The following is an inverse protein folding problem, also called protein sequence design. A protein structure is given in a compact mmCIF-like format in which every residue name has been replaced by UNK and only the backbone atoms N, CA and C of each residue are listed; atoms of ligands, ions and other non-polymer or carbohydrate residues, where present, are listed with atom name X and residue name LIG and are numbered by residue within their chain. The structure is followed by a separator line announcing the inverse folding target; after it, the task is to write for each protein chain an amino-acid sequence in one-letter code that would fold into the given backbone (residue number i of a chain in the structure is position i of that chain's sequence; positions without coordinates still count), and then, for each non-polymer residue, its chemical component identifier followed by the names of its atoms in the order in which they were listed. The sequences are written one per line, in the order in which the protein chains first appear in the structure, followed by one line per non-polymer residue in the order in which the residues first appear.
data_IF_355888271314
#
_entry.id   IF_355888271314
#
_cell.length_a   1.000
_cell.length_b   1.000
_cell.length_c   1.000
_cell.angle_alpha   90.00
_cell.angle_beta   90.00
_cell.angle_gamma   90.00
#
_symmetry.space_group_name_H-M   'P 1'
#
loop_
_entity.id
_entity.type
_entity.pdbx_description
1 polymer ?
#
# COMPACT_ATOMS: atom_id res chain seq x y z
N UNK A 1 -1.45 -3.91 -8.09
CA UNK A 1 -0.47 -4.35 -8.69
C UNK A 1 0.84 -3.71 -7.62
N UNK A 2 0.66 -1.91 -7.25
CA UNK A 2 1.69 -1.48 -6.25
C UNK A 2 1.58 -2.29 -4.70
N UNK A 3 0.41 -2.80 -4.16
CA UNK A 3 0.20 -3.24 -3.03
C UNK A 3 1.26 -4.91 -3.11
N UNK A 4 0.71 -5.27 -4.60
CA UNK A 4 1.49 -7.06 -4.78
C UNK A 4 2.83 -6.61 -4.33
N UNK A 5 3.44 -5.76 -5.51
CA UNK A 5 5.01 -5.55 -5.18
C UNK A 5 5.29 -4.80 -3.44
N UNK A 6 4.50 -4.33 -2.65
CA UNK A 6 5.11 -4.02 -1.53
C UNK A 6 4.79 -5.46 -0.33
N UNK A 7 3.46 -6.21 -0.72
CA UNK A 7 3.88 -7.45 0.50
C UNK A 7 5.06 -8.11 -0.56
N UNK A 8 5.36 -8.33 -1.16
CA UNK A 8 6.30 -8.98 -1.79
C UNK A 8 8.13 -8.77 -1.09
N UNK A 9 7.92 -7.40 -0.76
CA UNK A 9 9.22 -7.09 -0.02
C UNK A 9 8.87 -6.89 1.24
N UNK A 10 7.38 -6.79 1.98
CA UNK A 10 7.22 -7.30 3.61
C UNK A 10 7.73 -8.25 4.02
N UNK A 11 6.87 -9.39 3.03
CA UNK A 11 7.53 -10.93 3.42
C UNK A 11 8.75 -11.57 2.57
N UNK A 12 9.88 -10.40 2.96
CA UNK A 12 11.03 -11.23 2.21
C UNK A 12 11.41 -11.71 1.22
N UNK A 13 10.66 -11.78 0.13
CA UNK A 13 10.75 -11.84 -1.26
C UNK A 13 9.79 -11.98 -2.40
N UNK A 14 8.80 -13.05 -1.57
CA UNK A 14 7.99 -13.63 -2.21
C UNK A 14 6.41 -13.54 -2.73
N UNK A 15 6.25 -13.37 -4.11
CA UNK A 15 5.24 -12.81 -5.13
C UNK A 15 4.04 -14.07 -4.51
N UNK A 16 3.16 -13.75 -4.00
CA UNK A 16 1.98 -14.25 -3.90
C UNK A 16 0.63 -13.99 -5.34
N UNK A 17 0.29 -14.69 -5.55
CA UNK A 17 -1.27 -14.43 -6.62
C UNK A 17 -2.45 -13.91 -5.30
N UNK A 18 -2.70 -12.95 -5.56
CA UNK A 18 -3.92 -12.44 -4.24
C UNK A 18 -5.00 -12.91 -4.60
N UNK A 19 -5.77 -13.28 -3.53
CA UNK A 19 -7.05 -14.12 -3.85
C UNK A 19 -8.25 -13.79 -2.51
N UNK A 20 -9.24 -13.35 -3.06
CA UNK A 20 -10.17 -13.18 -2.76
C UNK A 20 -11.29 -13.83 -1.66
N UNK A 21 -11.66 -15.13 -2.43
CA UNK A 21 -12.13 -16.22 -1.79
C UNK A 21 -11.06 -17.24 -0.94
N UNK A 22 -11.92 -17.15 0.14
CA UNK A 22 -10.92 -18.30 1.45
C UNK A 22 -11.47 -19.26 1.37
N UNK A 23 -12.52 -19.95 0.99
CA UNK A 23 -13.09 -21.31 0.81
C UNK A 23 -14.46 -21.28 0.00
N UNK A 24 -14.42 -22.50 -0.59
CA UNK A 24 -16.15 -23.14 -0.79
C UNK A 24 -16.67 -24.18 -0.16
N UNK A 25 -17.87 -23.92 0.54
CA UNK A 25 -18.41 -24.99 1.08
C UNK A 25 -19.34 -25.35 0.75
N UNK A 26 -20.49 -26.66 0.63
CA UNK A 26 -21.57 -26.89 0.25
C UNK A 26 -22.75 -26.29 1.36
N UNK A 27 -23.97 -26.61 1.07
CA UNK A 27 -25.19 -26.08 1.82
C UNK A 27 -25.14 -26.83 2.73
N UNK A 28 -24.66 -27.89 3.38
CA UNK A 28 -24.40 -28.91 4.55
C UNK A 28 -23.42 -28.11 5.04
N UNK A 29 -22.13 -27.15 5.09
CA UNK A 29 -21.24 -26.57 5.72
C UNK A 29 -19.69 -27.42 5.50
N UNK A 30 -19.56 -28.67 4.18
CA UNK A 30 -18.97 -29.04 4.20
C UNK A 30 -17.64 -28.16 2.95
N UNK A 31 -16.84 -28.85 3.39
CA UNK A 31 -15.56 -28.36 2.65
C UNK A 31 -15.34 -28.73 1.14
N UNK A 32 -15.64 -27.98 0.25
CA UNK A 32 -15.37 -28.38 -1.18
C UNK A 32 -13.94 -27.69 -1.32
N UNK A 33 -13.46 -26.70 -2.03
CA UNK A 33 -12.61 -25.89 -1.97
C UNK A 33 -11.93 -25.07 -1.03
N UNK A 34 -10.56 -25.54 -0.92
CA UNK A 34 -9.67 -24.56 0.21
C UNK A 34 -9.37 -23.77 -0.85
N UNK A 35 -8.78 -22.60 -0.29
CA UNK A 35 -7.86 -21.77 -1.11
C UNK A 35 -6.52 -21.08 -0.58
N UNK A 36 -5.63 -22.13 -0.47
CA UNK A 36 -4.38 -21.74 0.50
C UNK A 36 -3.26 -20.66 -0.80
N UNK A 37 -2.64 -19.84 -0.14
CA UNK A 37 -1.46 -19.00 -0.59
C UNK A 37 -0.78 -20.15 -1.60
N UNK A 38 -0.85 -19.32 -3.10
CA UNK A 38 -0.05 -19.68 -4.31
C UNK A 38 1.09 -18.72 -4.69
N UNK A 39 1.87 -19.59 -4.62
CA UNK A 39 3.57 -18.42 -4.84
C UNK A 39 3.34 -18.56 -6.78
N UNK A 40 3.63 -17.28 -6.75
CA UNK A 40 3.73 -16.81 -8.44
C UNK A 40 5.37 -16.82 -8.66
N UNK A 41 6.18 -16.37 -7.87
CA UNK A 41 7.71 -16.37 -8.24
C UNK A 41 8.24 -15.72 -6.97
N UNK A 42 9.51 -16.05 -6.87
CA UNK A 42 10.50 -14.84 -5.86
C UNK A 42 10.86 -13.83 -6.67
N UNK A 43 11.56 -12.67 -5.90
CA UNK A 43 12.08 -11.51 -6.05
C UNK A 43 13.44 -12.02 -6.50
N UNK A 44 14.05 -11.73 -7.60
CA UNK A 44 15.30 -11.72 -8.21
C UNK A 44 16.15 -10.78 -7.28
N UNK A 45 16.14 -10.77 -5.78
CA UNK A 45 17.11 -10.40 -5.18
C UNK A 45 17.33 -10.90 -4.05
N UNK A 46 18.86 -10.35 -3.60
CA UNK A 46 19.29 -11.30 -2.18
C UNK A 46 18.45 -10.74 -0.92
N UNK A 47 18.72 -11.24 0.23
CA UNK A 47 17.58 -10.66 1.66
C UNK A 47 18.66 -9.46 1.54
N UNK A 48 19.75 -9.49 1.72
CA UNK A 48 20.42 -7.95 2.28
C UNK A 48 19.82 -7.11 1.68
N UNK A 49 19.57 -6.77 0.13
CA UNK A 49 18.70 -6.09 -0.69
C UNK A 49 17.29 -6.07 -0.34
N UNK A 50 16.22 -6.56 0.06
CA UNK A 50 15.12 -6.80 -0.17
C UNK A 50 15.22 -5.78 1.94
N UNK A 51 15.98 -6.10 2.83
CA UNK A 51 16.21 -5.97 3.80
C UNK A 51 16.18 -4.27 4.03
N UNK A 52 17.36 -3.94 3.31
CA UNK A 52 17.97 -2.56 2.84
C UNK A 52 16.28 -1.37 2.33
N UNK A 53 15.33 -2.03 1.43
CA UNK A 53 14.33 -1.47 1.04
C UNK A 53 13.17 -1.62 2.29
N UNK A 54 13.04 -2.48 2.99
CA UNK A 54 12.29 -2.69 4.28
C UNK A 54 12.78 -1.71 5.21
N UNK A 55 13.93 -1.42 5.86
CA UNK A 55 14.52 -0.19 6.29
C UNK A 55 14.38 0.77 5.67
N UNK A 56 14.35 1.03 4.54
CA UNK A 56 14.59 2.56 3.51
C UNK A 56 12.36 3.07 3.89
N UNK A 57 11.77 1.88 4.11
CA UNK A 57 10.08 2.17 4.26
C UNK A 57 9.93 2.42 5.69
N UNK A 58 10.60 1.37 6.79
CA UNK A 58 10.91 2.03 7.84
C UNK A 58 11.32 3.42 8.57
N UNK A 59 12.30 3.50 7.80
CA UNK A 59 12.86 5.30 8.21
C UNK A 59 11.88 6.35 7.47
N UNK A 60 10.90 6.04 6.57
CA UNK A 60 10.38 7.05 5.71
C UNK A 60 9.19 7.51 6.90
N UNK A 61 8.64 6.18 7.64
CA UNK A 61 7.76 6.26 8.73
C UNK A 61 8.62 6.86 10.34
N UNK A 62 9.41 6.26 10.52
CA UNK A 62 10.08 6.31 12.12
C UNK A 62 11.36 7.25 11.93
N UNK A 63 12.06 7.50 10.56
CA UNK A 63 13.14 8.14 10.85
C UNK A 63 12.88 9.97 11.00
N UNK A 64 14.27 10.66 11.50
CA UNK A 64 13.75 12.10 12.42
C UNK A 64 13.33 12.96 10.77
N UNK A 65 13.71 12.28 9.64
CA UNK A 65 13.50 13.31 8.41
C UNK A 65 12.55 12.04 7.38
N UNK A 66 11.78 11.30 8.08
CA UNK A 66 11.03 10.83 7.23
C UNK A 66 10.00 11.61 6.34
N UNK A 67 9.51 11.06 5.17
CA UNK A 67 7.92 12.23 4.92
C UNK A 67 6.83 11.63 4.97
N UNK A 68 6.81 10.35 5.81
CA UNK A 68 5.61 9.51 6.21
C UNK A 68 5.23 9.49 7.66
N UNK A 69 6.01 10.22 8.72
CA UNK A 69 5.92 10.25 10.36
C UNK A 69 4.20 10.37 10.79
N UNK A 70 3.23 11.10 9.78
CA UNK A 70 1.98 10.99 10.31
C UNK A 70 1.69 9.51 10.29
N UNK A 71 2.37 8.26 9.74
CA UNK A 71 2.02 7.11 9.40
C UNK A 71 2.07 6.59 10.75
N UNK A 72 2.56 6.52 11.79
CA UNK A 72 3.55 6.53 13.05
C UNK A 72 1.38 5.67 14.23
N UNK A 73 1.43 4.67 14.48
CA UNK A 73 0.55 3.89 15.23
C UNK A 73 1.09 3.99 16.62
N UNK A 74 0.57 3.98 17.68
CA UNK A 74 1.24 4.18 19.26
C UNK A 74 1.17 1.96 19.16
N UNK A 75 2.32 1.79 19.50
CA UNK A 75 2.55 0.54 20.12
C UNK A 75 2.75 -0.69 18.65
N UNK A 76 2.75 -0.26 17.49
CA UNK A 76 2.90 -0.90 16.14
C UNK A 76 3.78 -0.36 15.21
N UNK A 77 4.74 -0.87 14.91
CA UNK A 77 5.65 0.02 14.19
C UNK A 77 5.47 -0.14 12.66
N UNK A 78 4.98 0.89 11.87
CA UNK A 78 4.62 0.56 10.76
C UNK A 78 5.59 1.02 10.11
N UNK A 79 5.44 0.09 8.48
CA UNK A 79 6.69 0.53 7.37
C UNK A 79 5.83 0.98 5.87
N UNK A 80 6.47 2.16 5.49
CA UNK A 80 5.85 2.71 4.39
C UNK A 80 6.37 4.00 3.62
N UNK A 81 5.57 4.06 2.49
CA UNK A 81 6.61 4.75 1.23
C UNK A 81 4.86 6.26 1.35
N UNK A 82 5.48 7.05 0.96
CA UNK A 82 4.30 8.09 -0.28
C UNK A 82 4.96 8.29 -1.71
N UNK A 83 4.09 8.64 -2.12
CA UNK A 83 4.05 8.52 -3.45
C UNK A 83 3.38 10.09 -3.95
N UNK A 84 3.95 11.07 -4.97
CA UNK A 84 2.75 12.40 -5.64
C UNK A 84 3.61 12.10 -6.84
N UNK A 85 2.30 11.88 -7.98
CA UNK A 85 2.39 11.95 -8.93
C UNK A 85 1.56 12.88 -9.89
N UNK A 86 2.31 14.26 -10.83
CA UNK A 86 2.09 14.71 -11.28
C UNK A 86 1.67 13.96 -12.43
N UNK A 87 0.45 14.55 -13.39
CA UNK A 87 -0.67 14.10 -13.90
C UNK A 87 -0.96 15.53 -15.25
N UNK A 88 -1.45 15.21 -16.10
CA UNK A 88 -1.86 16.13 -17.03
C UNK A 88 -3.22 16.14 -17.08
N UNK A 89 -4.38 16.72 -16.22
CA UNK A 89 -5.53 16.97 -16.83
C UNK A 89 -6.01 17.73 -17.91
N UNK A 90 -6.71 16.95 -19.13
CA UNK A 90 -7.21 17.73 -20.25
C UNK A 90 -8.20 18.80 -20.27
N UNK A 91 -7.40 20.34 -20.75
CA UNK A 91 -8.61 21.42 -20.70
C UNK A 91 -8.30 22.05 -21.93
N UNK A 92 -9.01 22.34 -22.52
CA UNK A 92 -9.14 23.38 -24.16
C UNK A 92 -8.93 24.30 -23.52
N UNK A 93 -8.36 25.18 -24.22
CA UNK A 93 -7.67 26.55 -24.30
C UNK A 93 -8.90 27.49 -24.24
N UNK A 94 -9.33 28.37 -23.84
CA UNK A 94 -10.48 29.22 -24.08
C UNK A 94 -10.34 30.49 -25.28
N UNK A 95 -9.04 30.49 -25.29
CA UNK A 95 -8.52 31.48 -26.71
C UNK A 95 -8.49 30.34 -28.04
N UNK A 96 -8.58 29.02 -27.73
CA UNK A 96 -8.77 27.90 -29.21
C UNK A 96 -9.20 26.95 -28.49
N UNK A 97 -10.12 26.38 -28.71
CA UNK A 97 -10.82 25.28 -28.06
C UNK A 97 -10.37 23.70 -28.83
N UNK A 98 -9.91 23.97 -30.14
CA UNK A 98 -9.17 23.23 -30.79
C UNK A 98 -7.49 22.18 -30.37
N UNK A 99 -6.88 23.73 -29.46
CA UNK A 99 -5.89 23.05 -28.51
C UNK A 99 -6.11 22.97 -26.94
N UNK A 100 -5.25 21.45 -26.97
CA UNK A 100 -5.42 21.09 -25.62
C UNK A 100 -4.29 21.33 -24.72
N UNK A 101 -3.94 21.29 -23.64
CA UNK A 101 -3.57 21.88 -22.82
C UNK A 101 -3.57 21.16 -21.18
N UNK A 102 -2.90 21.24 -20.42
CA UNK A 102 -2.48 20.70 -19.33
C UNK A 102 -2.90 21.59 -18.28
N UNK A 103 -3.97 21.40 -16.95
CA UNK A 103 -4.46 22.55 -16.57
C UNK A 103 -3.66 22.27 -15.12
N UNK A 104 -3.04 23.45 -14.91
CA UNK A 104 -2.02 23.76 -14.33
C UNK A 104 -3.02 25.16 -13.13
N UNK A 105 -1.80 25.04 -11.65
CA UNK A 105 -2.31 25.47 -10.84
C UNK A 105 -1.46 27.35 -10.88
N UNK A 106 -1.79 28.32 -9.99
CA UNK A 106 -1.67 29.75 -10.18
C UNK A 106 0.16 29.59 -10.36
N UNK A 107 1.00 28.88 -9.82
CA UNK A 107 1.92 28.55 -9.99
C UNK A 107 2.62 27.92 -10.89
N UNK A 108 2.10 27.88 -11.85
CA UNK A 108 2.20 27.04 -13.09
C UNK A 108 3.00 25.23 -13.03
N UNK A 109 1.81 24.76 -11.68
CA UNK A 109 2.29 23.26 -11.36
C UNK A 109 1.69 22.25 -12.21
N UNK A 110 1.67 21.48 -12.24
CA UNK A 110 0.63 19.87 -12.58
C UNK A 110 -0.18 19.71 -11.51
N UNK A 111 -1.09 18.84 -11.58
CA UNK A 111 -1.90 18.64 -10.66
C UNK A 111 -1.42 17.30 -10.34
N UNK A 112 -1.60 16.85 -8.87
CA UNK A 112 -0.83 15.42 -8.40
C UNK A 112 -1.84 14.47 -7.84
N UNK A 113 -2.03 13.12 -7.88
CA UNK A 113 -1.96 11.84 -7.96
C UNK A 113 -1.44 11.37 -6.14
N UNK A 114 -2.26 11.43 -5.20
CA UNK A 114 -1.65 11.21 -3.89
C UNK A 114 -1.90 9.49 -3.34
N UNK A 115 -0.45 8.88 -3.27
CA UNK A 115 -0.43 7.61 -3.06
C UNK A 115 0.03 7.39 -1.69
N UNK A 116 -0.42 6.32 -0.77
CA UNK A 116 0.65 5.64 0.17
C UNK A 116 0.38 3.58 0.12
N UNK A 117 1.52 3.56 0.58
CA UNK A 117 1.38 2.27 1.19
C UNK A 117 2.24 2.11 2.17
N UNK A 118 1.38 0.90 3.04
CA UNK A 118 2.42 0.64 4.01
C UNK A 118 2.23 -0.75 4.66
N UNK A 119 2.78 -1.55 5.28
CA UNK A 119 2.90 -2.25 6.18
C UNK A 119 2.89 -2.47 7.27
N UNK A 120 2.31 -3.63 8.19
CA UNK A 120 2.35 -3.30 9.47
C UNK A 120 2.43 -4.94 10.39
N UNK A 121 2.86 -5.19 11.63
CA UNK A 121 4.11 -4.87 11.99
C UNK A 121 5.17 -4.68 11.20
N UNK A 122 6.45 -4.03 11.04
CA UNK A 122 7.26 -3.88 10.32
C UNK A 122 8.36 -5.36 10.77
N UNK A 123 8.34 -5.94 11.58
CA UNK A 123 9.20 -7.09 12.12
C UNK A 123 8.38 -8.34 11.84
N UNK A 124 7.15 -8.40 11.47
CA UNK A 124 6.66 -9.21 11.27
C UNK A 124 5.05 -9.13 10.62
N UNK A 125 4.84 -8.50 9.58
CA UNK A 125 3.73 -8.20 8.84
C UNK A 125 3.08 -9.11 8.86
N UNK A 126 1.56 -8.44 9.02
CA UNK A 126 0.64 -8.91 9.24
C UNK A 126 -0.47 -8.33 8.26
N UNK A 127 -0.36 -7.38 7.83
CA UNK A 127 -1.67 -6.01 6.82
C UNK A 127 -0.26 -5.28 6.10
N UNK A 128 -0.91 -5.31 4.80
CA UNK A 128 -0.40 -4.06 3.78
C UNK A 128 -1.82 -3.51 3.47
N UNK A 129 -1.71 -1.95 3.48
CA UNK A 129 -2.64 -1.05 2.52
C UNK A 129 -1.99 -0.04 1.76
N UNK A 130 -2.82 0.12 0.29
CA UNK A 130 -2.44 1.25 -0.65
C UNK A 130 -3.67 1.92 -0.44
N UNK A 131 -3.46 3.44 -0.23
CA UNK A 131 -4.84 4.18 -1.12
C UNK A 131 -4.28 5.22 -2.16
N UNK A 132 -5.07 5.04 -2.72
CA UNK A 132 -4.82 6.07 -3.87
C UNK A 132 -5.59 7.44 -4.26
N UNK A 133 -5.64 8.63 -4.30
CA UNK A 133 -6.37 9.72 -4.51
C UNK A 133 -6.54 10.13 -5.58
N UNK A 134 -6.93 10.15 -6.59
CA UNK A 134 -7.03 10.72 -7.77
C UNK A 134 -7.18 12.26 -7.81
N UNK A 135 -6.26 13.88 -8.12
CA UNK A 135 -6.07 14.35 -8.13
C UNK A 135 -6.10 15.13 -6.37
N UNK A 136 -5.34 13.73 -5.81
CA UNK A 136 -5.24 14.33 -4.67
C UNK A 136 -4.12 14.79 -3.58
N UNK A 137 -3.13 15.70 -4.44
CA UNK A 137 -2.45 16.47 -4.12
C UNK A 137 -1.50 15.71 -3.14
N UNK A 138 -0.71 16.12 -2.29
CA UNK A 138 1.10 15.38 -1.79
C UNK A 138 0.20 13.72 -1.07
N UNK A 139 0.66 12.78 -0.79
CA UNK A 139 0.61 11.98 -0.89
C UNK A 139 0.68 11.37 0.99
N UNK A 140 1.59 12.09 1.77
CA UNK A 140 1.79 12.52 3.05
C UNK A 140 0.50 13.14 4.02
N UNK A 141 -0.29 13.77 3.32
CA UNK A 141 -1.52 14.84 3.63
C UNK A 141 -2.47 14.00 3.40
N UNK A 142 -2.71 13.32 2.26
CA UNK A 142 -4.26 12.86 1.97
C UNK A 142 -4.57 11.95 2.11
N UNK A 143 -3.22 10.92 1.27
CA UNK A 143 -3.55 9.08 1.25
C UNK A 143 -3.00 8.46 2.64
N UNK A 144 -1.80 8.94 3.08
CA UNK A 144 -1.51 8.39 4.30
C UNK A 144 -2.71 8.75 5.51
N UNK A 145 -3.42 9.49 5.59
CA UNK A 145 -4.68 9.43 7.03
C UNK A 145 -5.37 8.61 6.58
N UNK A 146 -5.98 7.92 5.38
CA UNK A 146 -6.60 6.61 5.07
C UNK A 146 -6.08 5.26 5.39
N UNK A 147 -4.75 5.41 5.20
CA UNK A 147 -4.16 4.18 5.44
C UNK A 147 -3.42 4.07 6.98
N UNK A 148 -3.15 5.02 7.24
CA UNK A 148 -3.20 4.94 9.19
C UNK A 148 -4.34 4.55 9.54
N UNK A 149 -5.88 5.27 9.21
CA UNK A 149 -6.90 4.41 10.09
C UNK A 149 -7.44 3.34 9.39
N UNK A 150 -7.22 2.48 8.35
CA UNK A 150 -7.59 1.51 8.41
C UNK A 150 -6.58 0.44 8.88
N UNK A 151 -5.34 0.83 9.24
CA UNK A 151 -4.79 -0.05 10.00
C UNK A 151 -4.91 0.09 11.77
N UNK A 152 -4.86 0.69 12.06
CA UNK A 152 -5.60 1.49 13.60
C UNK A 152 -6.64 0.09 13.61
N UNK A 153 -8.15 0.74 12.65
CA UNK A 153 -9.02 -0.30 12.66
C UNK A 153 -8.75 -1.72 12.64
N UNK A 154 -7.70 -2.15 11.90
CA UNK A 154 -7.41 -3.37 11.62
C UNK A 154 -6.57 -4.12 13.05
N UNK A 155 -5.62 -3.15 13.89
CA UNK A 155 -5.19 -4.24 15.32
C UNK A 155 -5.91 -3.75 16.14
N UNK A 156 -6.81 -2.28 16.18
CA UNK A 156 -8.01 -2.50 17.54
C UNK A 156 -9.34 -3.29 17.56
N UNK A 157 -9.46 -3.24 16.09
CA UNK A 157 -11.12 -4.19 16.11
C UNK A 157 -10.81 -5.64 15.61
N UNK A 158 -10.17 -5.93 14.94
CA UNK A 158 -9.86 -7.32 14.23
C UNK A 158 -8.55 -7.70 14.51
N UNK A 159 -8.36 -8.74 15.72
CA UNK A 159 -8.05 -9.37 16.07
C UNK A 159 -7.03 -10.79 15.20
N UNK A 160 -5.95 -10.67 14.49
CA UNK A 160 -6.00 -11.77 13.50
C UNK A 160 -6.28 -13.10 14.11
N UNK A 161 -7.06 -13.63 12.63
CA UNK A 161 -7.56 -14.88 13.15
C UNK A 161 -6.20 -16.15 13.54
N UNK A 162 -6.11 -17.04 14.73
CA UNK A 162 -5.11 -18.03 14.64
C UNK A 162 -4.49 -18.57 13.31
N UNK A 163 -3.95 -18.12 13.08
CA UNK A 163 -3.34 -19.21 11.53
C UNK A 163 -3.65 -21.26 11.86
N UNK A 164 -4.47 -21.74 11.46
CA UNK A 164 -4.43 -22.85 11.70
C UNK A 164 -2.94 -23.82 11.83
N UNK A 165 -2.60 -24.54 13.14
CA UNK A 165 -1.52 -24.75 13.49
C UNK A 165 -1.49 -26.14 12.24
N UNK A 166 -0.89 -26.12 11.39
CA UNK A 166 -0.94 -27.34 11.03
C UNK A 166 -0.21 -28.57 11.68
N UNK A 167 -1.62 -29.76 11.53
CA UNK A 167 -1.01 -31.37 12.17
C UNK A 167 -0.56 -31.79 10.87
#
# INVERSE_FOLDING_TARGET
QVLVSTVAVANGGTVYAPQVVYQVRDAEGGLQRDFTPHVVRELPASAEDIYTVQEGMWMAVNGARGTAIGAQIDGITVAGKTGTAEFCEIVEKEDNPEEKDCRRDDKDNLPTHAWFVAYAPYENPEIAVVTFIYNGGEGSATALPVVKTVMEAYFSEISPRPVASGN
#
